data_IF_194586897138
#
_entry.id   IF_194586897138
#
_cell.length_a   1.000
_cell.length_b   1.000
_cell.length_c   1.000
_cell.angle_alpha   90.00
_cell.angle_beta   90.00
_cell.angle_gamma   90.00
#
_symmetry.space_group_name_H-M   'P 1'
#
loop_
_entity.id
_entity.type
_entity.pdbx_description
1 polymer ?
#
# COMPACT_ATOMS: atom_id res chain seq x y z
N UNK A 1 -0.88 0.52 -25.08
CA UNK A 1 0.44 0.55 -25.68
C UNK A 1 0.40 1.73 -26.71
N UNK A 2 0.00 1.54 -27.64
CA UNK A 2 -0.14 2.52 -28.85
C UNK A 2 0.40 3.97 -28.18
N UNK A 3 -0.23 4.31 -27.47
CA UNK A 3 0.07 5.50 -26.96
C UNK A 3 1.26 5.78 -26.33
N UNK A 4 2.24 4.94 -25.60
CA UNK A 4 3.23 5.13 -25.06
C UNK A 4 4.15 4.91 -26.56
N UNK A 5 4.29 4.31 -27.31
CA UNK A 5 4.47 3.74 -28.61
C UNK A 5 4.81 5.60 -29.35
N UNK A 6 3.84 5.45 -29.28
CA UNK A 6 3.21 6.96 -30.27
C UNK A 6 3.86 8.00 -29.71
N UNK A 7 4.04 8.47 -28.15
CA UNK A 7 5.44 9.81 -27.28
C UNK A 7 6.34 9.32 -27.59
N UNK A 8 6.74 7.55 -27.35
CA UNK A 8 8.56 7.35 -27.69
C UNK A 8 9.04 7.85 -29.37
N UNK A 9 8.09 7.67 -30.14
CA UNK A 9 8.56 7.90 -31.72
C UNK A 9 8.40 9.60 -31.92
N UNK A 10 8.05 10.55 -30.97
CA UNK A 10 8.07 12.11 -31.13
C UNK A 10 9.72 12.31 -30.98
N UNK A 11 9.98 13.30 -32.15
CA UNK A 11 11.50 13.67 -32.20
C UNK A 11 11.56 14.53 -30.69
N UNK A 12 12.98 14.28 -30.50
CA UNK A 12 13.60 14.85 -28.97
C UNK A 12 13.24 14.30 -27.81
N UNK A 13 12.18 13.43 -27.83
CA UNK A 13 11.70 12.30 -26.65
C UNK A 13 12.48 11.00 -26.89
N UNK A 14 12.81 10.91 -25.60
CA UNK A 14 13.72 10.03 -25.35
C UNK A 14 13.29 8.41 -24.71
N UNK A 15 12.03 8.90 -24.12
CA UNK A 15 11.85 7.50 -23.34
C UNK A 15 10.31 8.36 -22.33
N UNK A 16 9.30 7.32 -22.37
CA UNK A 16 7.86 7.84 -21.72
C UNK A 16 8.59 7.18 -20.63
N UNK A 17 7.75 7.71 -19.38
CA UNK A 17 7.88 7.04 -18.38
C UNK A 17 6.38 7.35 -17.32
N UNK A 18 6.13 6.32 -16.54
CA UNK A 18 4.94 6.62 -15.75
C UNK A 18 5.11 7.36 -14.45
N UNK A 19 4.38 8.20 -14.24
CA UNK A 19 4.66 9.45 -13.14
C UNK A 19 4.03 9.55 -12.00
N UNK A 20 2.74 9.09 -12.29
CA UNK A 20 1.78 8.26 -10.53
C UNK A 20 1.80 7.04 -10.77
N UNK A 21 1.07 6.80 -9.64
CA UNK A 21 0.95 5.14 -9.43
C UNK A 21 -0.01 4.25 -10.24
N UNK A 22 0.46 3.25 -10.36
CA UNK A 22 -0.21 2.23 -11.44
C UNK A 22 -1.77 1.63 -10.55
N UNK A 23 -2.88 0.87 -10.76
CA UNK A 23 -3.25 0.28 -10.30
C UNK A 23 -3.39 -1.47 -10.39
N UNK A 24 -2.35 -1.49 -10.16
CA UNK A 24 -1.67 -2.96 -9.82
C UNK A 24 -2.90 -4.55 -10.20
N UNK A 25 -3.80 -3.67 -9.03
CA UNK A 25 -5.36 -4.85 -9.32
C UNK A 25 -5.61 -4.70 -10.58
N UNK A 26 -5.49 -3.99 -11.65
CA UNK A 26 -6.43 -4.29 -13.20
C UNK A 26 -5.07 -5.11 -14.09
N UNK A 27 -3.69 -4.82 -13.14
CA UNK A 27 -2.84 -5.26 -14.16
C UNK A 27 -3.30 -7.01 -14.10
N UNK A 28 -3.46 -7.66 -12.86
CA UNK A 28 -3.85 -8.70 -12.79
C UNK A 28 -5.61 -9.31 -12.95
N UNK A 29 -6.42 -8.44 -13.00
CA UNK A 29 -7.51 -8.95 -13.56
C UNK A 29 -7.92 -9.85 -14.76
N UNK A 30 -7.85 -11.51 -14.32
CA UNK A 30 -8.54 -12.62 -15.19
C UNK A 30 -9.82 -12.45 -15.87
N UNK A 31 -9.63 -12.42 -17.17
CA UNK A 31 -11.06 -12.08 -18.18
C UNK A 31 -11.16 -13.64 -18.14
N UNK A 32 -12.56 -13.93 -18.55
CA UNK A 32 -12.82 -15.21 -19.43
C UNK A 32 -12.27 -15.31 -20.36
N UNK A 33 -12.29 -14.19 -20.96
CA UNK A 33 -11.31 -14.29 -22.24
C UNK A 33 -9.99 -14.38 -22.34
N UNK A 34 -8.98 -15.60 -23.46
CA UNK A 34 -7.87 -15.43 -22.80
C UNK A 34 -6.68 -14.12 -23.71
N UNK A 35 -7.47 -13.64 -24.59
CA UNK A 35 -6.76 -13.27 -25.50
C UNK A 35 -6.64 -11.98 -24.70
N UNK A 36 -7.83 -11.07 -24.04
CA UNK A 36 -7.33 -9.91 -22.69
C UNK A 36 -6.28 -10.23 -21.50
N UNK A 37 -6.45 -11.61 -21.18
CA UNK A 37 -5.51 -12.07 -20.44
C UNK A 37 -3.99 -12.08 -20.91
N UNK A 38 -3.99 -12.28 -22.11
CA UNK A 38 -2.30 -12.54 -23.12
C UNK A 38 -2.11 -10.68 -23.25
N UNK A 39 -3.41 -9.98 -23.38
CA UNK A 39 -2.79 -8.51 -23.89
C UNK A 39 -2.16 -7.68 -22.46
N UNK A 40 -3.12 -8.03 -21.14
CA UNK A 40 -2.98 -7.66 -20.52
C UNK A 40 -1.43 -8.18 -19.33
N UNK A 41 -0.76 -9.10 -19.49
CA UNK A 41 0.78 -9.40 -19.35
C UNK A 41 1.88 -8.75 -19.92
N UNK A 42 1.14 -8.79 -21.30
CA UNK A 42 1.86 -8.26 -22.70
C UNK A 42 1.90 -6.21 -21.99
N UNK A 43 1.04 -6.07 -21.79
CA UNK A 43 1.29 -4.55 -21.40
C UNK A 43 1.73 -4.36 -20.36
N UNK A 44 1.89 -5.27 -18.77
CA UNK A 44 2.15 -5.48 -17.59
C UNK A 44 3.58 -5.43 -17.53
N UNK A 45 4.45 -6.19 -18.87
CA UNK A 45 5.59 -6.52 -18.57
C UNK A 45 6.33 -5.35 -19.89
N UNK A 46 5.75 -4.46 -20.35
CA UNK A 46 6.28 -3.62 -21.47
C UNK A 46 6.39 -2.58 -20.45
N UNK A 47 4.91 -2.02 -19.15
CA UNK A 47 4.94 -1.23 -18.27
C UNK A 47 6.26 -0.97 -17.77
N UNK A 48 6.69 -2.04 -17.28
CA UNK A 48 7.67 -2.52 -16.38
C UNK A 48 8.59 -2.19 -17.14
N UNK A 49 9.14 -3.00 -18.23
CA UNK A 49 10.26 -3.26 -18.82
C UNK A 49 10.99 -1.79 -19.64
N UNK A 50 10.10 -1.15 -19.90
CA UNK A 50 10.35 0.31 -20.61
C UNK A 50 9.63 1.78 -20.23
N UNK A 51 8.68 1.39 -19.00
CA UNK A 51 8.09 2.66 -18.63
C UNK A 51 8.24 2.84 -17.40
N UNK A 52 8.95 2.24 -16.79
CA UNK A 52 9.23 2.52 -14.93
C UNK A 52 10.90 3.23 -14.83
N UNK A 53 10.66 4.53 -14.76
CA UNK A 53 12.21 5.12 -14.26
C UNK A 53 13.00 4.71 -13.09
N UNK A 54 12.78 3.55 -12.55
CA UNK A 54 13.69 2.69 -11.74
C UNK A 54 12.71 2.61 -10.41
N UNK A 55 11.42 3.29 -10.08
CA UNK A 55 10.86 3.66 -8.58
C UNK A 55 9.17 3.68 -9.72
N UNK A 56 8.42 2.25 -9.14
CA UNK A 56 7.27 2.24 -9.43
C UNK A 56 6.09 2.41 -7.78
N UNK A 57 5.45 3.71 -8.83
CA UNK A 57 4.38 3.67 -7.28
C UNK A 57 3.41 3.02 -7.40
N UNK A 58 2.88 2.26 -6.31
CA UNK A 58 1.77 1.57 -6.45
C UNK A 58 1.12 2.16 -4.84
N UNK A 59 -0.37 1.70 -4.84
CA UNK A 59 -1.28 2.03 -3.78
C UNK A 59 -1.93 0.76 -3.18
N UNK A 60 -1.17 0.32 -2.60
CA UNK A 60 -1.92 -0.94 -1.47
C UNK A 60 -2.92 -0.52 -0.59
N UNK A 61 -2.80 0.66 -0.02
CA UNK A 61 -3.34 1.66 0.54
C UNK A 61 -2.95 1.17 2.38
N UNK A 62 -3.28 -0.30 2.82
CA UNK A 62 -3.47 -0.80 3.62
C UNK A 62 -3.05 -2.28 3.65
N UNK A 63 -2.37 -3.19 4.80
CA UNK A 63 -2.32 -4.58 4.50
C UNK A 63 -3.41 -5.43 5.35
N UNK A 64 -4.15 -4.77 5.89
CA UNK A 64 -5.13 -5.46 6.52
C UNK A 64 -6.83 -5.24 5.57
N UNK A 65 -6.97 -6.61 5.68
CA UNK A 65 -8.41 -6.44 4.62
C UNK A 65 -9.49 -6.18 5.25
N UNK A 66 -9.99 -5.68 6.47
CA UNK A 66 -11.00 -5.23 7.01
C UNK A 66 -10.81 -4.08 6.84
N UNK A 67 -9.48 -3.13 7.16
CA UNK A 67 -9.57 -1.97 6.63
C UNK A 67 -9.46 -1.79 4.97
N UNK A 68 -9.30 -2.28 3.85
CA UNK A 68 -9.44 -2.34 2.64
C UNK A 68 -10.73 -2.65 2.05
N UNK A 69 -11.91 -3.21 2.85
CA UNK A 69 -12.98 -3.49 2.45
C UNK A 69 -13.67 -2.26 2.85
N UNK A 70 -13.35 -1.85 4.19
CA UNK A 70 -14.12 -0.06 4.01
C UNK A 70 -13.72 0.77 3.18
N UNK A 71 -12.28 0.68 2.76
CA UNK A 71 -12.03 1.70 1.40
C UNK A 71 -12.80 0.98 0.42
N UNK A 72 -13.08 -0.10 0.09
CA UNK A 72 -13.18 -0.64 -0.97
C UNK A 72 -12.68 -1.14 -2.29
N UNK A 73 -11.05 -1.32 -1.69
CA UNK A 73 -10.21 -2.06 -2.31
C UNK A 73 -9.96 -3.40 -2.14
N UNK A 74 -9.22 -3.93 -3.56
CA UNK A 74 -8.87 -5.41 -3.34
C UNK A 74 -7.92 -5.79 -1.93
N UNK A 75 -8.13 -6.81 -1.70
CA UNK A 75 -7.48 -7.76 -0.72
C UNK A 75 -5.85 -7.38 -1.20
N UNK A 76 -4.92 -6.92 -0.13
CA UNK A 76 -3.27 -7.10 0.23
C UNK A 76 -2.86 -8.26 -0.36
N UNK A 77 -3.32 -9.22 -0.63
CA UNK A 77 -2.99 -10.84 -1.45
C UNK A 77 -2.74 -10.29 -2.98
N UNK A 78 -3.46 -9.97 -3.45
CA UNK A 78 -2.94 -9.17 -4.65
C UNK A 78 -2.23 -7.90 -5.11
N UNK A 79 -1.83 -7.82 -4.04
CA UNK A 79 -0.11 -6.61 -4.12
C UNK A 79 1.01 -7.98 -3.91
N UNK A 80 0.70 -8.95 -2.81
CA UNK A 80 2.14 -10.05 -3.05
C UNK A 80 2.25 -10.64 -4.48
N UNK A 81 1.01 -10.75 -4.92
CA UNK A 81 0.90 -11.79 -6.39
C UNK A 81 1.85 -10.16 -7.09
N UNK A 82 1.33 -9.23 -7.43
CA UNK A 82 1.51 -8.32 -8.31
C UNK A 82 3.51 -8.26 -7.83
N UNK A 83 3.63 -8.27 -6.49
CA UNK A 83 4.90 -8.01 -6.64
C UNK A 83 5.93 -9.30 -6.79
N UNK A 84 5.01 -10.12 -7.19
CA UNK A 84 6.08 -11.67 -7.56
C UNK A 84 6.12 -11.42 -9.22
N UNK A 85 5.11 -10.91 -9.82
CA UNK A 85 5.26 -10.33 -11.17
C UNK A 85 6.09 -9.46 -11.39
N UNK A 86 5.89 -8.80 -10.84
CA UNK A 86 7.00 -7.51 -11.00
C UNK A 86 8.77 -8.13 -10.68
N UNK A 87 8.95 -8.37 -9.46
CA UNK A 87 10.33 -9.24 -9.49
C UNK A 87 10.93 -10.38 -10.17
N UNK A 88 10.10 -10.96 -11.16
CA UNK A 88 10.06 -12.32 -11.62
C UNK A 88 10.82 -10.99 -12.93
N UNK A 89 10.08 -10.25 -13.57
CA UNK A 89 10.08 -8.93 -14.57
C UNK A 89 11.62 -8.70 -14.41
N UNK A 90 12.05 -7.72 -13.23
CA UNK A 90 13.25 -7.05 -13.37
C UNK A 90 14.28 -8.21 -13.40
N UNK A 91 14.43 -9.33 -12.76
CA UNK A 91 15.07 -10.97 -12.53
C UNK A 91 15.02 -11.41 -14.17
N UNK A 92 14.66 -11.33 -14.87
CA UNK A 92 14.14 -11.72 -16.17
C UNK A 92 15.35 -10.71 -17.40
N UNK A 93 15.06 -9.54 -17.24
CA UNK A 93 15.16 -8.51 -17.89
C UNK A 93 16.78 -7.50 -17.13
N UNK A 94 17.58 -8.30 -16.19
CA UNK A 94 18.23 -8.12 -15.17
C UNK A 94 18.11 -6.52 -14.50
N UNK A 95 16.86 -6.03 -14.29
CA UNK A 95 16.55 -4.64 -13.83
C UNK A 95 16.89 -4.55 -12.27
N UNK A 96 17.42 -3.08 -11.75
CA UNK A 96 16.83 -3.64 -10.84
C UNK A 96 15.88 -1.80 -10.06
N UNK A 97 15.13 -2.09 -10.45
CA UNK A 97 13.78 -1.25 -10.19
C UNK A 97 12.89 -1.60 -8.51
N UNK A 98 12.22 -1.16 -8.10
CA UNK A 98 11.78 -0.80 -6.61
C UNK A 98 9.77 -0.64 -6.65
N UNK A 99 9.47 -1.15 -6.11
CA UNK A 99 8.07 -0.88 -5.63
C UNK A 99 8.16 0.50 -4.91
N UNK A 100 7.94 1.39 -4.47
CA UNK A 100 7.29 2.32 -4.10
C UNK A 100 5.79 2.57 -3.39
N UNK A 101 5.36 1.88 -2.15
CA UNK A 101 4.03 1.32 -1.66
C UNK A 101 3.64 2.11 -0.90
N UNK A 102 2.54 2.83 -1.48
CA UNK A 102 1.75 3.95 -0.63
C UNK A 102 1.02 3.60 0.39
N UNK A 103 0.62 4.05 1.38
CA UNK A 103 -0.09 3.34 2.77
C UNK A 103 -0.95 4.77 3.68
N UNK A 104 -2.09 4.51 3.98
CA UNK A 104 -2.76 5.68 4.77
C UNK A 104 -3.22 4.83 6.16
N UNK A 105 -2.72 5.72 6.88
CA UNK A 105 -3.26 5.01 8.22
C UNK A 105 -4.52 6.20 8.96
N UNK A 106 -5.20 6.28 10.06
CA UNK A 106 -6.42 6.90 10.75
C UNK A 106 -7.81 6.21 9.19
N UNK A 107 -7.66 5.94 8.08
CA UNK A 107 -8.81 5.75 7.96
C UNK A 107 -9.83 5.09 8.19
N UNK A 108 -11.28 5.07 8.55
CA UNK A 108 -11.90 4.60 9.23
C UNK A 108 -12.09 3.26 9.01
N UNK A 109 -12.52 2.38 9.91
CA UNK A 109 -11.85 1.19 10.59
C UNK A 109 -10.64 0.75 10.96
N UNK A 110 -9.65 1.66 10.68
CA UNK A 110 -8.44 1.49 10.85
C UNK A 110 -8.07 1.11 12.52
N UNK A 111 -7.33 0.29 13.10
CA UNK A 111 -6.82 0.40 14.21
C UNK A 111 -5.64 0.26 14.76
N UNK A 112 -5.18 0.88 15.80
CA UNK A 112 -3.80 0.82 16.67
C UNK A 112 -2.99 -0.64 16.11
N UNK A 113 -4.13 -1.74 16.46
CA UNK A 113 -3.50 -2.95 15.98
C UNK A 113 -3.11 -3.10 14.54
N UNK A 114 -4.24 -3.09 13.68
CA UNK A 114 -3.84 -3.26 12.06
C UNK A 114 -2.75 -2.65 11.79
N UNK A 115 -2.30 -0.95 12.27
CA UNK A 115 -1.42 -0.55 11.84
C UNK A 115 0.19 -1.01 12.66
N UNK A 116 -0.01 -1.93 13.62
CA UNK A 116 1.24 -2.80 14.14
C UNK A 116 1.23 -4.10 13.22
N UNK A 117 0.30 -4.42 13.03
CA UNK A 117 0.28 -5.56 12.18
C UNK A 117 1.52 -5.22 10.45
N UNK A 118 0.87 -3.93 10.18
CA UNK A 118 0.92 -3.51 8.85
C UNK A 118 2.81 -3.02 8.66
N UNK A 119 2.97 -2.41 10.05
CA UNK A 119 4.77 -2.53 10.68
C UNK A 119 5.25 -4.35 10.56
N UNK A 120 4.46 -4.70 10.91
CA UNK A 120 5.60 -6.52 10.65
C UNK A 120 5.66 -6.66 9.26
N UNK A 121 4.35 -6.70 8.49
CA UNK A 121 4.41 -7.09 7.51
C UNK A 121 5.25 -5.93 6.28
N UNK A 122 5.42 -4.94 6.54
CA UNK A 122 6.32 -4.03 5.42
C UNK A 122 7.78 -4.14 5.94
N UNK A 123 7.96 -4.58 7.52
CA UNK A 123 9.64 -4.80 7.54
C UNK A 123 9.78 -6.66 6.75
N UNK A 124 8.95 -7.10 7.21
CA UNK A 124 9.26 -8.65 6.23
C UNK A 124 9.27 -8.74 4.54
N UNK A 125 9.04 -7.42 3.69
CA UNK A 125 8.43 -7.07 2.72
C UNK A 125 10.12 -6.01 2.51
N UNK A 126 10.79 -5.81 3.46
CA UNK A 126 11.82 -4.72 3.44
C UNK A 126 11.25 -3.60 2.97
N UNK A 127 10.21 -2.82 3.16
CA UNK A 127 9.76 -1.83 3.36
C UNK A 127 9.75 -1.12 4.44
N UNK A 128 11.30 0.30 3.82
CA UNK A 128 11.01 1.32 4.54
C UNK A 128 10.17 2.61 3.98
N UNK A 129 9.33 3.02 4.51
CA UNK A 129 8.02 3.79 3.92
C UNK A 129 8.51 5.06 3.45
N UNK A 130 8.50 5.20 2.46
CA UNK A 130 8.12 6.88 2.26
C UNK A 130 7.11 7.73 1.62
N UNK A 131 6.04 7.18 1.27
CA UNK A 131 4.50 7.39 0.44
C UNK A 131 4.13 6.86 1.87
N UNK A 132 3.48 7.73 2.67
CA UNK A 132 2.36 7.58 4.03
C UNK A 132 1.91 9.17 4.03
N UNK A 133 0.81 8.36 4.31
CA UNK A 133 -0.27 9.89 4.97
C UNK A 133 -1.84 9.36 5.58
N UNK A 134 -1.77 9.94 6.33
CA UNK A 134 -3.34 9.90 7.61
C UNK A 134 -4.52 10.46 6.41
N UNK A 135 -5.68 9.59 6.92
CA UNK A 135 -6.65 10.21 6.45
C UNK A 135 -7.45 11.26 6.33
N UNK A 136 -7.27 12.07 5.19
CA UNK A 136 -7.84 13.27 5.29
C UNK A 136 -9.43 13.36 4.57
N UNK A 137 -10.75 13.77 5.40
CA UNK A 137 -11.85 13.81 5.39
C UNK A 137 -11.96 14.29 3.71
N UNK A 138 -12.39 13.83 2.64
CA UNK A 138 -12.59 14.41 1.25
C UNK A 138 -14.34 14.62 1.35
N UNK A 139 -14.97 15.69 0.92
CA UNK A 139 -16.05 15.80 0.51
C UNK A 139 -16.48 14.83 -0.52
N UNK A 140 -18.17 14.44 0.11
CA UNK A 140 -18.61 13.89 -1.05
C UNK A 140 -18.27 11.99 -1.25
N UNK A 141 -17.38 11.72 0.09
CA UNK A 141 -16.82 10.33 -0.43
C UNK A 141 -17.64 9.49 0.96
N UNK A 142 -17.45 8.29 0.81
CA UNK A 142 -18.07 7.13 2.07
C UNK A 142 -17.38 7.22 2.97
N UNK A 143 -16.28 7.32 2.58
CA UNK A 143 -14.92 7.54 3.98
C UNK A 143 -14.81 8.65 4.77
N UNK A 144 -15.88 9.57 4.55
CA UNK A 144 -16.07 11.35 4.66
C UNK A 144 -17.16 10.63 5.84
N UNK A 145 -18.24 10.67 5.43
CA UNK A 145 -19.48 9.70 6.03
C UNK A 145 -19.47 9.29 7.06
N UNK A 146 -18.56 8.12 7.05
CA UNK A 146 -18.11 6.79 7.82
C UNK A 146 -17.61 7.30 8.78
N UNK A 147 -16.76 7.97 8.45
CA UNK A 147 -15.42 9.04 9.58
C UNK A 147 -16.56 10.15 10.74
N UNK A 148 -17.19 10.78 9.72
CA UNK A 148 -18.00 11.81 10.94
C UNK A 148 -18.92 11.28 11.78
N UNK A 149 -19.76 10.30 11.12
CA UNK A 149 -21.00 9.41 11.74
C UNK A 149 -20.53 8.36 12.70
N UNK A 150 -19.73 7.96 12.39
CA UNK A 150 -18.91 6.98 13.11
C UNK A 150 -19.52 5.43 12.45
N UNK A 151 -20.34 5.24 11.22
CA UNK A 151 -21.14 4.57 10.98
C UNK A 151 -20.79 4.30 10.10
N UNK A 152 -20.70 2.95 9.22
CA UNK A 152 -20.99 2.75 7.46
C UNK A 152 -22.32 2.93 7.16
N UNK A 153 -22.84 3.67 6.19
CA UNK A 153 -23.30 4.46 5.51
C UNK A 153 -24.43 3.46 4.91
N UNK A 154 -23.89 2.05 4.05
CA UNK A 154 -24.66 1.25 3.43
C UNK A 154 -25.46 0.11 4.48
N UNK A 155 -24.38 -0.24 5.54
CA UNK A 155 -24.72 -1.33 6.74
C UNK A 155 -25.42 -1.22 7.66
N UNK A 156 -25.09 0.32 7.88
CA UNK A 156 -25.62 1.11 10.04
C UNK A 156 -24.76 0.39 10.94
N UNK A 157 -23.61 -0.46 10.32
CA UNK A 157 -22.68 -0.85 11.28
C UNK A 157 -21.63 0.56 11.97
N UNK A 158 -21.66 0.27 13.61
CA UNK A 158 -20.54 1.29 13.99
C UNK A 158 -19.23 1.11 13.35
N UNK A 159 -18.28 1.84 12.77
CA UNK A 159 -17.19 1.73 12.54
C UNK A 159 -16.23 2.90 13.33
N UNK A 160 -14.89 2.19 13.87
CA UNK A 160 -14.18 3.29 14.82
C UNK A 160 -13.48 3.95 13.63
N UNK A 161 -12.96 5.94 14.01
CA UNK A 161 -12.76 6.11 13.20
C UNK A 161 -11.55 7.78 14.40
N UNK A 162 -10.04 7.11 13.71
CA UNK A 162 -9.15 7.86 14.52
C UNK A 162 -9.37 9.71 14.18
N UNK A 163 -10.19 10.48 15.62
CA UNK A 163 -10.58 11.71 15.05
C UNK A 163 -9.71 12.56 15.77
N UNK A 164 -9.15 12.35 17.04
CA UNK A 164 -7.96 12.99 17.61
C UNK A 164 -5.97 13.07 16.97
N UNK A 165 -5.69 14.30 17.11
CA UNK A 165 -4.57 14.06 16.75
C UNK A 165 -3.32 13.13 17.62
N UNK A 166 -3.67 12.96 18.97
CA UNK A 166 -3.50 11.78 20.02
C UNK A 166 -3.84 10.33 19.10
N UNK A 167 -4.82 10.25 18.43
CA UNK A 167 -5.21 8.85 17.86
C UNK A 167 -4.25 8.68 16.55
N UNK A 168 -4.01 9.82 15.87
CA UNK A 168 -3.98 9.68 14.40
C UNK A 168 -2.03 9.44 14.67
N UNK A 169 -1.95 9.94 15.79
CA UNK A 169 -0.26 9.62 16.20
C UNK A 169 0.29 8.55 16.60
N UNK A 170 -0.72 7.89 17.09
CA UNK A 170 -1.10 6.47 17.82
C UNK A 170 -0.38 5.55 16.63
N UNK A 171 -1.61 5.57 15.42
CA UNK A 171 -1.43 4.92 14.06
C UNK A 171 -0.17 5.00 13.46
N UNK A 172 0.32 6.16 13.07
CA UNK A 172 1.23 7.12 12.18
C UNK A 172 3.05 6.66 12.66
N UNK A 173 2.68 6.08 13.98
CA UNK A 173 4.13 5.88 14.39
C UNK A 173 4.65 4.41 13.83
N UNK A 174 3.85 3.86 13.77
CA UNK A 174 4.02 2.61 12.82
C UNK A 174 4.34 2.30 11.28
N UNK A 175 4.26 3.46 10.78
CA UNK A 175 4.71 3.40 9.46
C UNK A 175 6.52 3.59 10.10
N UNK A 176 7.11 4.07 10.45
CA UNK A 176 8.43 4.69 11.22
C UNK A 176 9.19 3.90 11.96
N UNK A 177 8.61 2.18 11.66
CA UNK A 177 9.21 1.20 12.79
C UNK A 177 10.78 1.08 12.56
N UNK A 178 11.18 1.47 11.34
CA UNK A 178 12.80 1.53 11.17
C UNK A 178 13.45 2.52 12.15
N UNK A 179 12.83 3.54 12.47
CA UNK A 179 13.54 4.74 12.92
C UNK A 179 13.98 4.10 14.34
N UNK A 180 15.70 5.07 14.76
CA UNK A 180 15.89 4.31 15.68
C UNK A 180 14.82 5.15 17.39
N UNK A 181 14.35 6.52 16.86
CA UNK A 181 13.84 7.40 17.40
C UNK A 181 12.01 6.86 17.83
N UNK A 182 11.76 6.21 17.29
CA UNK A 182 10.29 6.20 17.23
C UNK A 182 10.17 4.74 18.14
N UNK A 183 11.36 3.33 18.06
CA UNK A 183 11.39 2.29 18.64
C UNK A 183 10.78 2.22 19.84
N UNK A 184 11.18 3.36 21.10
CA UNK A 184 10.76 3.29 22.38
C UNK A 184 8.87 3.74 21.98
N UNK A 185 8.67 4.95 21.63
CA UNK A 185 6.92 4.53 21.48
C UNK A 185 6.39 4.21 21.31
N UNK A 186 6.82 3.29 20.16
CA UNK A 186 6.12 1.95 19.47
C UNK A 186 5.98 1.12 19.93
N UNK A 187 6.92 0.40 21.04
CA UNK A 187 7.03 -0.86 21.74
C UNK A 187 6.31 -0.34 23.34
N UNK A 188 6.38 1.16 23.72
CA UNK A 188 4.93 1.38 24.24
C UNK A 188 3.87 0.87 24.01
N UNK A 189 3.55 1.59 22.67
CA UNK A 189 2.18 1.70 22.38
C UNK A 189 1.62 -0.12 22.03
N UNK A 190 2.38 -0.72 21.39
CA UNK A 190 2.26 -2.70 21.65
C UNK A 190 2.27 -2.87 22.95
N UNK A 191 2.70 -2.63 23.87
CA UNK A 191 1.97 -2.97 25.34
C UNK A 191 1.16 -2.71 25.64
N UNK A 192 0.57 -1.13 25.56
CA UNK A 192 -0.40 -0.63 25.91
C UNK A 192 -1.70 -1.15 25.29
N UNK A 193 -1.60 -1.64 23.74
CA UNK A 193 -2.88 -2.13 23.05
C UNK A 193 -2.92 -3.93 23.13
N UNK A 194 -1.69 -4.58 24.24
CA UNK A 194 -1.85 -5.88 24.19
C UNK A 194 -1.06 -6.91 23.43
N UNK A 195 -0.10 -6.44 22.76
CA UNK A 195 0.14 -6.63 21.00
C UNK A 195 1.84 -6.68 21.77
N UNK A 196 2.40 -7.37 22.64
CA UNK A 196 3.71 -7.25 23.01
C UNK A 196 4.47 -8.79 21.58
N UNK A 197 3.53 -9.48 21.67
CA UNK A 197 3.93 -10.41 20.35
C UNK A 197 4.62 -9.59 19.21
N UNK A 198 4.58 -8.82 19.26
CA UNK A 198 5.20 -8.01 17.62
C UNK A 198 6.32 -7.33 18.32
N UNK A 199 6.47 -7.01 19.18
CA UNK A 199 7.78 -6.59 19.79
C UNK A 199 8.84 -6.70 19.21
N UNK A 200 9.36 -8.17 19.47
CA UNK A 200 10.00 -9.87 18.66
C UNK A 200 9.98 -9.65 17.24
N UNK A 201 8.62 -9.61 16.77
CA UNK A 201 8.51 -9.81 15.04
C UNK A 201 9.08 -8.56 14.26
N UNK A 202 9.22 -7.10 15.06
CA UNK A 202 10.05 -5.62 14.59
C UNK A 202 11.23 -5.91 14.99
N UNK A 203 11.70 -5.77 16.56
CA UNK A 203 12.81 -5.62 17.06
C UNK A 203 13.65 -6.65 17.13
N UNK A 204 13.23 -8.20 17.00
CA UNK A 204 13.78 -9.09 17.39
C UNK A 204 13.57 -9.42 18.96
N UNK A 205 14.85 -10.78 19.46
CA UNK A 205 14.47 -11.01 21.00
C UNK A 205 14.59 -9.78 21.32
N UNK A 206 14.04 -8.97 22.70
CA UNK A 206 14.56 -7.34 23.24
C UNK A 206 14.97 -8.60 24.89
N UNK A 207 16.34 -8.80 24.75
CA UNK A 207 16.92 -8.67 26.02
C UNK A 207 16.78 -7.56 26.95
N UNK A 208 15.95 -7.42 27.76
CA UNK A 208 15.59 -6.94 28.75
C UNK A 208 16.75 -6.03 29.74
#
# INVERSE_FOLDING_TARGET
MDIYHSVDALPGIKKSFIGSGVRYDLLQYQSKDPAVNRSTAEYTREQIAHHVSGRLKVAPEHTSDQVLQIMRKPSFSQFYDFKKTFDKINKELNMRQQIIPYFISSHPGCTEEDMAELAVITKKLDFHLEQVQDFTPTPMTVATETWYTGYHPYTLQPVFSAKTPKEKLAQRMFFFWYKPEERRAIINELRKIGRADLIDKLYGKYKA
#
